data_IF_401592712544
#
_entry.id   IF_401592712544
#
_cell.length_a   1.000
_cell.length_b   1.000
_cell.length_c   1.000
_cell.angle_alpha   90.00
_cell.angle_beta   90.00
_cell.angle_gamma   90.00
#
_symmetry.space_group_name_H-M   'P 1'
#
loop_
_entity.id
_entity.type
_entity.pdbx_description
1 polymer ?
#
# COMPACT_ATOMS: atom_id res chain seq x y z
N UNK A 1 5.51 3.99 -16.38
CA UNK A 1 4.94 4.74 -15.20
C UNK A 1 5.79 5.48 -14.64
N UNK A 2 4.89 5.98 -13.36
CA UNK A 2 5.90 7.70 -12.36
C UNK A 2 5.70 6.51 -11.08
N UNK A 3 5.05 5.28 -11.18
CA UNK A 3 4.66 4.61 -9.59
C UNK A 3 5.24 3.41 -9.76
N UNK A 4 5.97 3.28 -8.57
CA UNK A 4 6.41 1.36 -8.82
C UNK A 4 5.60 0.32 -8.05
N UNK A 5 4.81 -0.09 -9.12
CA UNK A 5 3.62 -1.24 -8.88
C UNK A 5 4.20 -2.01 -7.34
N UNK A 6 5.39 -2.53 -7.61
CA UNK A 6 5.99 -3.41 -6.39
C UNK A 6 6.06 -3.24 -4.86
N UNK A 7 6.20 -1.24 -5.42
CA UNK A 7 6.55 -0.90 -3.81
C UNK A 7 5.42 -0.95 -3.60
N UNK A 8 4.27 -0.45 -4.38
CA UNK A 8 2.99 -0.05 -3.67
C UNK A 8 2.38 -1.52 -2.83
N UNK A 9 2.72 -2.32 -3.59
CA UNK A 9 2.16 -3.72 -3.54
C UNK A 9 2.40 -4.20 -1.93
N UNK A 10 4.28 -4.14 -1.97
CA UNK A 10 4.97 -4.45 -0.74
C UNK A 10 4.53 -3.24 0.26
N UNK A 11 4.01 -2.16 0.31
CA UNK A 11 3.65 -1.53 1.07
C UNK A 11 2.30 -1.84 1.67
N UNK A 12 1.93 -2.10 0.90
CA UNK A 12 0.17 -2.86 0.75
C UNK A 12 0.04 -4.01 2.09
N UNK A 13 1.16 -5.08 2.01
CA UNK A 13 1.36 -5.71 2.27
C UNK A 13 1.79 -5.74 3.68
N UNK A 14 2.63 -4.88 3.78
CA UNK A 14 3.43 -4.39 5.38
C UNK A 14 1.79 -3.84 6.24
N UNK A 15 1.27 -3.07 5.82
CA UNK A 15 0.08 -1.93 6.28
C UNK A 15 -0.80 -2.96 6.70
N UNK A 16 -1.15 -4.12 5.72
CA UNK A 16 -2.01 -5.16 6.20
C UNK A 16 -1.74 -6.52 7.28
N UNK A 17 -0.55 -6.62 7.13
CA UNK A 17 -0.30 -7.23 8.53
C UNK A 17 0.25 -6.58 9.35
N UNK A 18 0.50 -5.38 9.65
CA UNK A 18 0.55 -4.72 11.08
C UNK A 18 -0.65 -4.22 11.42
N UNK A 19 -1.48 -3.28 10.43
CA UNK A 19 -2.87 -2.58 10.82
C UNK A 19 -3.88 -3.45 10.69
N UNK A 20 -3.78 -4.62 10.68
CA UNK A 20 -5.16 -5.76 11.13
C UNK A 20 -6.44 -4.98 10.51
N UNK A 21 -6.11 -3.99 9.23
CA UNK A 21 -6.63 -4.13 8.37
C UNK A 21 -7.03 -4.43 7.13
N UNK A 22 -8.10 -4.59 6.10
CA UNK A 22 -8.24 -5.10 5.00
C UNK A 22 -7.32 -4.82 4.49
N UNK A 23 -7.19 -5.73 2.91
CA UNK A 23 -5.89 -5.95 2.05
C UNK A 23 -6.28 -4.09 1.13
N UNK A 24 -7.78 -4.19 1.19
CA UNK A 24 -7.93 -3.02 0.34
C UNK A 24 -7.86 -1.59 1.03
N UNK A 25 -7.91 -2.03 2.15
CA UNK A 25 -7.63 -0.81 2.86
C UNK A 25 -6.34 -0.18 3.20
N UNK A 26 -5.43 -1.14 3.04
CA UNK A 26 -4.67 -0.66 2.95
C UNK A 26 -3.58 -0.25 1.78
N UNK A 27 -4.13 -1.16 0.55
CA UNK A 27 -4.07 -0.53 -0.65
C UNK A 27 -3.77 0.38 -0.93
N UNK A 28 -5.41 1.19 -0.68
CA UNK A 28 -5.48 2.22 -0.54
C UNK A 28 -4.90 3.49 -0.01
N UNK A 29 -4.11 2.83 1.43
CA UNK A 29 -3.17 4.03 1.59
C UNK A 29 -1.71 3.61 1.16
N UNK A 30 -1.16 3.13 0.64
CA UNK A 30 0.01 2.65 -0.20
C UNK A 30 -0.10 3.59 -1.15
N UNK A 31 -1.29 4.01 -1.64
CA UNK A 31 -1.30 4.80 -2.81
C UNK A 31 -0.99 6.07 -2.93
N UNK A 32 -1.85 6.02 -1.89
CA UNK A 32 -2.02 7.35 -0.83
C UNK A 32 -0.47 7.91 -0.79
N UNK A 33 0.44 7.24 0.00
CA UNK A 33 1.34 7.35 0.46
C UNK A 33 2.36 7.61 -1.02
N UNK A 34 2.33 6.93 -2.35
CA UNK A 34 2.84 6.82 -3.07
C UNK A 34 2.83 8.26 -4.11
N UNK A 35 1.34 8.80 -4.00
CA UNK A 35 0.83 10.45 -4.44
C UNK A 35 1.58 11.34 -3.68
N UNK A 36 1.84 11.17 -2.63
CA UNK A 36 2.17 11.99 -1.22
C UNK A 36 3.86 11.92 -1.50
#
# INVERSE_FOLDING_TARGET
MKYNLSQIMRKAWELFRKGKITFAEALHRAWLSAKA
#
